data_IF_986615268143
#
_entry.id   IF_986615268143
#
_cell.length_a   1.000
_cell.length_b   1.000
_cell.length_c   1.000
_cell.angle_alpha   90.00
_cell.angle_beta   90.00
_cell.angle_gamma   90.00
#
_symmetry.space_group_name_H-M   'P 1'
#
loop_
_entity.id
_entity.type
_entity.pdbx_description
1 polymer ?
#
# COMPACT_ATOMS: atom_id res chain seq x y z
N UNK A 1 -20.72 -10.31 -0.03
CA UNK A 1 -19.89 -11.33 -0.33
C UNK A 1 -19.21 -10.45 -1.77
N UNK A 2 -17.61 -10.61 -1.66
CA UNK A 2 -16.92 -10.08 -2.52
C UNK A 2 -16.13 -11.15 -3.29
N UNK A 3 -16.61 -11.09 -4.22
CA UNK A 3 -15.28 -12.51 -5.54
C UNK A 3 -14.35 -12.14 -5.30
N UNK A 4 -12.99 -13.01 -5.63
CA UNK A 4 -11.93 -12.91 -5.54
C UNK A 4 -11.44 -11.77 -6.69
N UNK A 5 -12.44 -11.30 -7.80
CA UNK A 5 -12.34 -10.09 -9.07
C UNK A 5 -12.49 -8.98 -8.22
N UNK A 6 -13.90 -9.13 -7.10
CA UNK A 6 -14.00 -8.08 -6.68
C UNK A 6 -12.99 -7.50 -5.32
N UNK A 7 -11.99 -8.46 -5.12
CA UNK A 7 -10.79 -8.28 -4.19
C UNK A 7 -9.96 -7.48 -5.08
N UNK A 8 -9.39 -8.21 -5.98
CA UNK A 8 -8.51 -7.28 -7.19
C UNK A 8 -9.02 -5.76 -7.44
N UNK A 9 -10.17 -5.86 -7.97
CA UNK A 9 -10.62 -4.14 -8.20
C UNK A 9 -10.55 -3.42 -6.99
N UNK A 10 -10.47 -3.77 -5.47
CA UNK A 10 -10.61 -3.01 -4.84
C UNK A 10 -8.71 -2.79 -4.51
N UNK A 11 -8.10 -3.83 -4.46
CA UNK A 11 -6.93 -3.54 -4.60
C UNK A 11 -6.09 -2.27 -5.86
N UNK A 12 -6.79 -2.66 -6.94
CA UNK A 12 -6.16 -1.59 -7.87
C UNK A 12 -6.76 -0.70 -7.81
N UNK A 13 -7.98 0.06 -7.44
CA UNK A 13 -8.75 0.81 -7.09
C UNK A 13 -7.51 1.84 -5.75
N UNK A 14 -7.39 1.18 -4.97
CA UNK A 14 -6.62 1.58 -3.89
C UNK A 14 -4.98 2.06 -4.34
N UNK A 15 -4.22 1.38 -4.93
CA UNK A 15 -3.08 1.62 -5.38
C UNK A 15 -3.27 2.74 -6.11
N UNK A 16 -4.65 2.75 -7.00
CA UNK A 16 -4.99 4.16 -7.55
C UNK A 16 -4.85 5.62 -7.19
N UNK A 17 -5.18 5.47 -6.00
CA UNK A 17 -5.28 6.11 -4.80
C UNK A 17 -3.70 6.83 -4.43
N UNK A 18 -3.17 5.55 -3.74
CA UNK A 18 -1.94 5.60 -3.32
C UNK A 18 -0.78 6.13 -4.09
N UNK A 19 -1.16 6.21 -5.63
CA UNK A 19 -0.29 7.37 -6.37
C UNK A 19 -0.37 8.87 -6.41
N UNK A 20 -1.81 9.26 -5.98
CA UNK A 20 -1.84 10.31 -6.08
C UNK A 20 -1.41 11.12 -4.54
N UNK A 21 -1.58 10.13 -3.36
CA UNK A 21 -1.31 10.37 -2.19
C UNK A 21 0.04 10.14 -2.02
N UNK A 22 1.23 9.48 -2.62
CA UNK A 22 2.66 9.54 -3.21
C UNK A 22 2.85 11.12 -3.25
N UNK A 23 2.10 11.24 -4.59
CA UNK A 23 2.64 12.62 -5.24
C UNK A 23 1.98 13.79 -4.92
N UNK A 24 1.31 13.81 -3.75
CA UNK A 24 0.93 14.82 -2.73
C UNK A 24 2.08 15.19 -1.46
N UNK A 25 2.37 13.87 -1.15
CA UNK A 25 3.62 13.89 -0.20
C UNK A 25 5.03 14.16 -0.61
N UNK A 26 5.42 13.89 -1.77
CA UNK A 26 6.29 14.46 -2.41
C UNK A 26 6.52 15.74 -2.43
N UNK A 27 5.48 16.55 -2.74
CA UNK A 27 5.23 18.04 -2.76
C UNK A 27 5.47 18.73 -1.23
N UNK A 28 4.92 17.76 0.09
CA UNK A 28 5.66 18.54 1.23
C UNK A 28 7.39 18.90 1.82
N UNK A 29 7.59 19.46 2.87
CA UNK A 29 8.66 19.37 3.03
C UNK A 29 8.84 18.01 3.59
N UNK A 30 9.43 17.41 2.94
CA UNK A 30 9.77 15.86 3.15
C UNK A 30 11.40 15.72 3.82
N UNK A 31 11.72 15.11 4.75
CA UNK A 31 13.01 14.85 5.16
C UNK A 31 13.59 13.79 3.93
N UNK A 32 15.17 13.84 4.09
CA UNK A 32 15.41 12.72 2.92
C UNK A 32 15.02 11.34 3.26
N UNK A 33 15.30 10.72 4.58
CA UNK A 33 14.29 9.61 5.06
C UNK A 33 12.82 9.52 4.52
N UNK A 34 11.91 10.18 4.77
CA UNK A 34 10.61 10.92 4.63
C UNK A 34 10.29 10.18 3.19
N UNK A 35 11.66 11.08 1.91
CA UNK A 35 11.43 10.80 0.84
C UNK A 35 11.92 9.59 0.33
N UNK A 36 12.50 8.84 0.98
CA UNK A 36 12.98 7.55 0.87
C UNK A 36 12.30 6.61 1.20
N UNK A 37 11.47 6.77 1.91
CA UNK A 37 10.38 5.99 2.47
C UNK A 37 8.78 5.92 1.24
N UNK A 38 8.69 6.90 0.82
CA UNK A 38 8.02 7.29 -0.15
C UNK A 38 8.00 6.74 -1.25
N UNK A 39 9.48 7.10 -1.82
CA UNK A 39 9.99 6.43 -3.38
C UNK A 39 9.43 4.51 -3.12
N UNK A 40 10.16 4.69 -1.93
CA UNK A 40 10.10 2.38 -1.56
C UNK A 40 8.64 2.30 -1.81
N UNK A 41 7.77 2.69 -1.18
CA UNK A 41 6.15 2.82 -1.25
C UNK A 41 5.97 2.51 -2.95
N UNK A 42 6.47 3.90 -3.18
CA UNK A 42 6.16 3.63 -5.39
C UNK A 42 6.56 2.35 -5.67
N UNK A 43 7.40 2.13 -5.34
CA UNK A 43 8.45 1.00 -5.66
C UNK A 43 7.82 -0.30 -5.55
N UNK A 44 7.07 -0.10 -4.89
CA UNK A 44 6.43 -1.55 -3.96
C UNK A 44 5.02 -1.36 -4.37
N UNK A 45 4.13 -0.49 -4.89
CA UNK A 45 3.26 -0.32 -5.52
C UNK A 45 3.22 -0.91 -7.15
N UNK A 46 4.29 -0.64 -8.04
CA UNK A 46 4.63 -0.93 -9.17
C UNK A 46 5.06 -2.34 -9.03
N UNK A 47 5.93 -3.21 -8.34
CA UNK A 47 5.81 -4.44 -8.00
C UNK A 47 4.82 -5.72 -7.86
N UNK A 48 3.85 -4.15 -6.68
CA UNK A 48 2.20 -5.28 -7.14
C UNK A 48 1.85 -4.83 -8.57
N UNK A 49 1.62 -4.36 -9.05
CA UNK A 49 0.64 -4.01 -10.17
C UNK A 49 1.58 -4.73 -11.33
N UNK A 50 2.56 -4.78 -12.14
CA UNK A 50 3.41 -5.36 -12.98
C UNK A 50 4.17 -6.64 -12.71
N UNK A 51 4.45 -7.07 -11.51
CA UNK A 51 5.44 -7.91 -11.36
C UNK A 51 4.57 -9.22 -10.80
N UNK A 52 3.61 -8.81 -9.95
CA UNK A 52 2.78 -10.17 -9.32
C UNK A 52 1.31 -9.38 -9.93
N UNK A 53 0.72 -8.65 -10.50
CA UNK A 53 -0.70 -8.46 -11.20
C UNK A 53 -1.68 -8.70 -9.88
N UNK A 54 -1.39 -8.12 -8.94
CA UNK A 54 -2.27 -7.78 -7.56
C UNK A 54 -2.85 -8.89 -7.16
N UNK A 55 -1.49 -10.52 -7.21
CA UNK A 55 -1.85 -11.44 -6.49
C UNK A 55 -0.77 -11.34 -5.29
N UNK A 56 -1.43 -12.17 -4.48
CA UNK A 56 -1.06 -12.21 -3.42
C UNK A 56 0.75 -12.64 -2.89
N UNK A 57 1.80 -11.95 -2.55
CA UNK A 57 3.00 -12.38 -2.15
C UNK A 57 3.58 -11.97 -1.14
N UNK A 58 3.94 -12.58 -0.18
CA UNK A 58 4.12 -12.61 1.22
C UNK A 58 5.07 -11.50 1.47
N UNK A 59 6.36 -11.80 0.97
CA UNK A 59 7.62 -10.71 0.54
C UNK A 59 7.01 -9.08 0.50
N UNK A 60 5.96 -9.37 -0.62
CA UNK A 60 5.56 -7.71 -0.76
C UNK A 60 4.66 -7.19 0.59
N UNK A 61 3.67 -7.92 0.81
CA UNK A 61 3.13 -8.43 2.49
C UNK A 61 3.54 -7.93 3.94
N UNK A 62 4.90 -8.83 3.72
CA UNK A 62 5.52 -8.10 4.95
C UNK A 62 6.50 -6.93 4.72
N UNK A 63 6.82 -6.25 3.44
CA UNK A 63 7.31 -5.01 3.20
C UNK A 63 6.35 -4.19 3.84
N UNK A 64 4.47 -4.45 3.08
CA UNK A 64 3.67 -3.69 3.65
C UNK A 64 3.61 -2.93 5.20
N UNK A 65 3.73 -4.17 5.99
CA UNK A 65 3.94 -4.25 7.53
C UNK A 65 5.00 -3.31 7.78
N UNK A 66 6.23 -3.23 7.00
CA UNK A 66 7.04 -2.12 7.71
C UNK A 66 7.12 -0.70 7.21
N UNK A 67 6.44 -0.68 6.00
CA UNK A 67 6.23 0.52 5.37
C UNK A 67 4.89 1.50 6.92
N UNK A 68 3.76 0.81 6.81
CA UNK A 68 3.12 0.79 7.63
C UNK A 68 3.39 1.18 9.02
N UNK A 69 4.26 1.00 9.73
CA UNK A 69 5.08 1.23 11.03
C UNK A 69 6.01 2.35 10.71
N UNK A 70 6.45 2.49 9.62
CA UNK A 70 7.42 3.78 9.93
C UNK A 70 7.05 5.05 9.48
N UNK A 71 5.41 4.99 8.83
CA UNK A 71 5.05 6.60 8.61
C UNK A 71 5.29 6.96 9.99
N UNK A 72 4.69 6.80 11.35
CA UNK A 72 4.37 7.69 12.12
C UNK A 72 5.92 8.19 12.85
N UNK A 73 6.98 7.22 12.48
CA UNK A 73 8.59 7.88 12.55
C UNK A 73 9.26 8.64 11.37
N UNK A 74 8.78 8.57 10.28
CA UNK A 74 9.08 9.23 8.97
C UNK A 74 8.55 10.39 8.48
N UNK A 75 7.24 10.83 8.83
CA UNK A 75 6.49 11.52 8.14
C UNK A 75 5.53 12.48 9.32
N UNK A 76 5.31 13.41 8.99
CA UNK A 76 4.43 14.72 9.74
C UNK A 76 3.48 14.34 9.36
N UNK A 77 2.58 14.36 8.15
CA UNK A 77 1.03 14.16 7.79
C UNK A 77 1.09 12.66 6.91
N UNK A 78 1.40 11.70 7.57
CA UNK A 78 0.47 10.51 7.15
C UNK A 78 -0.42 9.91 7.51
N UNK A 79 -1.69 10.18 7.94
CA UNK A 79 -2.73 9.72 8.31
C UNK A 79 -3.86 9.38 7.35
N UNK A 80 -3.66 9.76 5.98
CA UNK A 80 -4.54 9.30 4.45
C UNK A 80 -3.67 8.45 4.17
N UNK A 81 -2.23 8.56 3.85
CA UNK A 81 -1.15 7.18 3.61
C UNK A 81 -1.55 6.06 4.37
N UNK A 82 -1.40 6.19 5.35
CA UNK A 82 -1.91 5.11 6.51
C UNK A 82 -3.03 4.51 6.04
N UNK A 83 -4.16 4.99 6.21
CA UNK A 83 -5.39 4.74 6.01
C UNK A 83 -5.37 4.03 4.46
N UNK A 84 -4.81 4.39 3.71
CA UNK A 84 -4.67 3.59 1.68
C UNK A 84 -3.80 2.60 2.63
N UNK A 85 -2.74 2.58 2.72
CA UNK A 85 -1.77 1.52 3.19
C UNK A 85 -2.38 0.25 4.22
N UNK A 86 -2.95 0.44 5.32
CA UNK A 86 -4.16 -0.08 5.70
C UNK A 86 -5.14 -1.06 5.19
N UNK A 87 -5.99 -0.33 4.42
CA UNK A 87 -6.82 -1.01 3.56
C UNK A 87 -6.23 -2.05 2.88
N UNK A 88 -5.31 -1.11 1.92
CA UNK A 88 -4.60 -2.02 0.90
C UNK A 88 -3.88 -3.52 1.84
N UNK A 89 -3.52 -3.18 2.82
CA UNK A 89 -2.95 -4.79 3.97
C UNK A 89 -4.17 -5.51 4.27
N UNK A 90 -5.35 -5.09 4.29
CA UNK A 90 -6.25 -5.85 4.59
C UNK A 90 -6.88 -7.04 3.78
N UNK A 91 -6.88 -6.16 2.47
CA UNK A 91 -7.25 -6.96 1.42
C UNK A 91 -6.41 -7.49 0.68
N UNK A 92 -5.48 -7.38 1.03
CA UNK A 92 -4.19 -7.92 0.31
C UNK A 92 -3.87 -9.65 1.04
N UNK A 93 -4.44 -9.27 2.35
CA UNK A 93 -3.83 -10.86 3.72
C UNK A 93 -4.87 -11.87 2.86
N UNK A 94 -3.79 -12.72 2.71
CA UNK A 94 -4.72 -14.57 2.53
C UNK A 94 -5.64 -14.74 3.44
N UNK A 95 -5.92 -14.68 4.51
CA UNK A 95 -6.62 -14.89 5.77
C UNK A 95 -7.85 -14.14 5.63
N UNK A 96 -8.16 -13.19 4.75
CA UNK A 96 -9.01 -12.72 4.52
C UNK A 96 -10.07 -12.75 3.28
N UNK A 97 -9.19 -13.90 2.47
CA UNK A 97 -9.84 -14.59 1.30
C UNK A 97 -10.45 -15.95 1.97
N UNK A 98 -10.18 -16.89 3.29
CA UNK A 98 -10.21 -17.76 4.07
C UNK A 98 -11.79 -17.53 4.26
N UNK A 99 -11.86 -16.39 4.66
CA UNK A 99 -12.83 -16.31 5.52
C UNK A 99 -14.18 -15.32 4.52
N UNK A 100 -14.05 -15.77 3.43
CA UNK A 100 -14.83 -15.09 2.06
C UNK A 100 -15.41 -16.65 1.26
N UNK A 101 -15.21 -18.55 2.08
CA UNK A 101 -15.32 -19.68 1.93
C UNK A 101 -16.82 -19.38 2.27
#
# INVERSE_FOLDING_TARGET
>A
METPQTVRAIIESKISELKNEIRYQLTTNLTEDGRSLIYTIAYWAKQVMFNNEYNYNKQLFDYLEIFYNDLPVLLVDFTRLQTILGEIKFFYNPEYKEHMK
#
